data_IF_028178105499
#
_entry.id   IF_028178105499
#
_cell.length_a   1.000
_cell.length_b   1.000
_cell.length_c   1.000
_cell.angle_alpha   90.00
_cell.angle_beta   90.00
_cell.angle_gamma   90.00
#
_symmetry.space_group_name_H-M   'P 1'
#
loop_
_entity.id
_entity.type
_entity.pdbx_description
1 polymer ?
#
# COMPACT_ATOMS: atom_id res chain seq x y z
N UNK A 1 -56.72 -32.41 -11.42
CA UNK A 1 -55.47 -32.55 -12.67
C UNK A 1 -54.63 -31.67 -12.54
N UNK A 2 -53.35 -31.98 -12.22
CA UNK A 2 -52.07 -30.98 -11.91
C UNK A 2 -51.80 -29.58 -11.65
N UNK A 3 -51.92 -29.50 -10.83
CA UNK A 3 -50.93 -28.57 -10.29
C UNK A 3 -49.78 -27.53 -11.24
N UNK A 4 -49.94 -26.96 -12.05
CA UNK A 4 -48.43 -25.68 -12.07
C UNK A 4 -47.24 -26.02 -10.98
N UNK A 5 -46.23 -26.61 -11.48
CA UNK A 5 -45.37 -26.59 -10.95
C UNK A 5 -44.71 -25.27 -11.06
N UNK A 6 -44.36 -23.98 -10.23
CA UNK A 6 -43.68 -23.00 -10.32
C UNK A 6 -41.93 -23.69 -9.41
N UNK A 7 -41.11 -23.41 -10.34
CA UNK A 7 -40.14 -23.59 -9.63
C UNK A 7 -38.99 -22.64 -10.87
N UNK A 8 -38.80 -21.11 -9.67
CA UNK A 8 -37.58 -20.57 -10.42
C UNK A 8 -36.69 -20.97 -10.11
N UNK A 9 -35.92 -21.53 -11.23
CA UNK A 9 -34.29 -21.86 -10.82
C UNK A 9 -33.40 -20.39 -10.32
N UNK A 10 -32.72 -20.99 -8.78
CA UNK A 10 -32.30 -19.95 -7.78
C UNK A 10 -31.14 -20.03 -9.06
N UNK A 11 -30.77 -19.02 -9.79
CA UNK A 11 -29.68 -18.88 -10.30
C UNK A 11 -28.20 -17.65 -9.14
N UNK A 12 -27.41 -19.10 -8.96
CA UNK A 12 -26.33 -18.77 -7.90
C UNK A 12 -25.34 -17.78 -8.83
N UNK A 13 -23.99 -17.17 -7.82
CA UNK A 13 -22.93 -16.36 -8.64
C UNK A 13 -22.25 -17.81 -8.41
N UNK A 14 -21.48 -18.29 -9.98
CA UNK A 14 -20.31 -19.04 -9.95
C UNK A 14 -19.31 -18.60 -9.09
N UNK A 15 -18.63 -17.67 -8.60
CA UNK A 15 -17.74 -16.66 -7.91
C UNK A 15 -17.89 -17.01 -6.37
N UNK A 16 -19.15 -16.60 -5.70
CA UNK A 16 -19.10 -16.26 -4.36
C UNK A 16 -20.57 -17.64 -3.57
N UNK A 17 -20.72 -18.30 -5.03
CA UNK A 17 -22.26 -19.08 -4.22
C UNK A 17 -23.45 -18.26 -3.96
N UNK A 18 -23.80 -16.52 -3.66
CA UNK A 18 -24.77 -16.05 -3.24
C UNK A 18 -26.01 -16.06 -4.34
N UNK A 19 -27.02 -15.85 -3.91
CA UNK A 19 -28.24 -15.95 -5.01
C UNK A 19 -27.93 -14.53 -5.81
N UNK A 20 -28.14 -14.66 -7.20
CA UNK A 20 -28.19 -13.36 -7.77
C UNK A 20 -29.47 -12.70 -7.59
N UNK A 21 -29.00 -11.52 -7.37
CA UNK A 21 -30.54 -10.52 -7.42
C UNK A 21 -30.22 -9.06 -7.90
N UNK A 22 -30.60 -8.66 -8.09
CA UNK A 22 -31.10 -6.64 -9.26
C UNK A 22 -31.47 -6.04 -8.17
N UNK A 23 -31.92 -5.97 -6.96
CA UNK A 23 -32.51 -5.50 -5.95
C UNK A 23 -31.99 -4.28 -4.80
N UNK A 24 -30.58 -4.77 -4.82
CA UNK A 24 -29.85 -4.64 -3.83
C UNK A 24 -28.04 -3.95 -4.06
N UNK A 25 -27.55 -3.10 -4.89
CA UNK A 25 -26.19 -3.22 -5.05
C UNK A 25 -24.90 -2.94 -3.98
N UNK A 26 -25.93 -3.35 -2.68
CA UNK A 26 -24.96 -3.47 -1.45
C UNK A 26 -25.20 -5.13 -1.05
N UNK A 27 -26.07 -5.37 -1.39
CA UNK A 27 -26.08 -7.00 -0.93
C UNK A 27 -25.49 -7.31 -1.80
N UNK A 28 -24.53 -9.26 -1.49
CA UNK A 28 -24.22 -10.49 -1.99
C UNK A 28 -24.98 -10.91 -3.06
N UNK A 29 -24.57 -10.95 -3.98
CA UNK A 29 -25.24 -11.72 -5.61
C UNK A 29 -25.60 -10.13 -6.35
N UNK A 30 -25.54 -9.06 -6.15
CA UNK A 30 -26.31 -8.31 -6.70
C UNK A 30 -25.59 -8.35 -8.36
N UNK A 31 -25.94 -8.32 -9.56
CA UNK A 31 -26.66 -7.45 -10.99
C UNK A 31 -26.84 -6.38 -11.52
N UNK A 32 -26.59 -5.72 -12.60
CA UNK A 32 -27.04 -4.86 -12.62
C UNK A 32 -28.23 -5.04 -13.56
N UNK A 33 -29.36 -4.97 -13.69
CA UNK A 33 -30.90 -5.14 -14.34
C UNK A 33 -30.40 -5.32 -16.24
N UNK A 34 -29.15 -4.44 -16.41
CA UNK A 34 -28.40 -4.48 -17.73
C UNK A 34 -27.94 -5.33 -18.13
N UNK A 35 -27.26 -6.62 -17.18
CA UNK A 35 -26.62 -7.88 -17.25
C UNK A 35 -27.71 -8.87 -16.59
N UNK A 36 -28.46 -9.08 -16.82
CA UNK A 36 -29.58 -10.21 -16.04
C UNK A 36 -29.54 -11.23 -17.14
N UNK A 37 -29.73 -10.96 -17.98
CA UNK A 37 -29.82 -12.37 -18.81
C UNK A 37 -28.20 -12.87 -19.22
N UNK A 38 -27.74 -13.83 -18.68
CA UNK A 38 -26.56 -14.53 -18.97
C UNK A 38 -25.45 -14.20 -18.04
N UNK A 39 -25.88 -13.66 -17.05
CA UNK A 39 -24.91 -12.81 -15.77
C UNK A 39 -24.04 -14.54 -15.09
N UNK A 40 -23.08 -14.86 -15.50
CA UNK A 40 -22.76 -16.11 -14.23
C UNK A 40 -22.34 -15.51 -13.07
N UNK A 41 -21.57 -14.45 -12.94
CA UNK A 41 -20.91 -13.54 -11.75
C UNK A 41 -21.57 -12.35 -11.68
N UNK A 42 -22.07 -12.32 -9.49
CA UNK A 42 -22.27 -11.08 -9.33
C UNK A 42 -21.41 -9.87 -9.38
N UNK A 43 -22.13 -8.77 -9.36
CA UNK A 43 -21.19 -7.64 -9.57
C UNK A 43 -20.03 -7.38 -8.70
N UNK A 44 -19.49 -8.11 -7.49
CA UNK A 44 -18.43 -8.19 -6.47
C UNK A 44 -17.51 -9.20 -7.04
N UNK A 45 -18.34 -10.68 -7.75
CA UNK A 45 -17.14 -11.13 -7.72
C UNK A 45 -16.28 -10.93 -9.77
N UNK A 46 -16.89 -10.20 -10.50
CA UNK A 46 -17.08 -9.57 -11.68
C UNK A 46 -15.68 -7.97 -11.18
N UNK A 47 -16.10 -7.32 -9.94
CA UNK A 47 -14.88 -6.74 -9.60
C UNK A 47 -13.43 -7.32 -9.73
N UNK A 48 -13.71 -8.11 -8.16
CA UNK A 48 -12.83 -9.34 -7.89
C UNK A 48 -11.94 -9.46 -9.35
N UNK A 49 -12.75 -10.18 -10.27
CA UNK A 49 -12.09 -10.99 -11.42
C UNK A 49 -11.64 -10.02 -12.84
N UNK A 50 -12.06 -8.47 -12.81
CA UNK A 50 -11.52 -7.40 -13.67
C UNK A 50 -10.95 -6.69 -13.23
N UNK A 51 -11.46 -5.77 -11.63
CA UNK A 51 -10.52 -5.18 -11.17
C UNK A 51 -9.76 -5.30 -9.78
N UNK A 52 -9.13 -6.81 -9.91
CA UNK A 52 -8.42 -7.05 -8.47
C UNK A 52 -9.40 -6.38 -7.27
N UNK A 53 -10.65 -5.82 -7.21
CA UNK A 53 -10.94 -5.44 -5.62
C UNK A 53 -11.60 -6.96 -5.01
N UNK A 54 -10.27 -7.36 -4.56
CA UNK A 54 -10.89 -8.05 -3.01
C UNK A 54 -11.77 -7.35 -2.45
N UNK A 55 -12.77 -7.46 -1.95
CA UNK A 55 -13.38 -7.10 -0.50
C UNK A 55 -12.29 -7.93 0.36
N UNK A 56 -11.11 -6.88 0.98
CA UNK A 56 -9.90 -7.63 1.98
C UNK A 56 -10.82 -7.44 3.34
N UNK A 57 -11.45 -8.60 3.72
CA UNK A 57 -11.87 -8.36 4.66
C UNK A 57 -10.62 -7.92 6.02
N UNK A 58 -10.36 -6.74 6.39
CA UNK A 58 -9.57 -6.04 6.73
C UNK A 58 -9.02 -6.79 8.05
N UNK A 59 -8.21 -7.67 8.38
CA UNK A 59 -7.63 -8.21 9.34
C UNK A 59 -7.31 -7.39 10.66
N UNK A 60 -7.89 -7.20 11.79
CA UNK A 60 -7.28 -6.62 12.86
C UNK A 60 -5.65 -6.93 13.16
N UNK A 61 -5.00 -6.18 13.36
CA UNK A 61 -4.19 -6.28 13.77
C UNK A 61 -3.32 -7.07 14.55
N UNK A 62 -3.80 -7.49 15.78
CA UNK A 62 -3.67 -8.56 16.50
C UNK A 62 -4.05 -10.09 15.83
N UNK A 63 -5.00 -9.93 15.21
CA UNK A 63 -4.98 -11.26 14.72
C UNK A 63 -4.43 -11.72 13.25
N UNK A 64 -3.78 -10.70 13.10
CA UNK A 64 -2.94 -11.17 11.70
C UNK A 64 -1.29 -11.49 12.40
N UNK A 65 -1.02 -10.65 13.34
CA UNK A 65 0.09 -11.23 14.19
C UNK A 65 0.07 -12.32 14.89
N UNK A 66 -1.15 -13.11 15.64
CA UNK A 66 -1.37 -14.38 15.70
C UNK A 66 -1.03 -15.18 14.68
N UNK A 67 -1.60 -14.98 13.16
CA UNK A 67 -1.38 -15.71 12.09
C UNK A 67 0.13 -15.44 11.81
N UNK A 68 0.69 -14.66 11.84
CA UNK A 68 2.25 -14.41 11.95
C UNK A 68 3.20 -15.51 12.96
N UNK A 69 2.43 -15.55 13.82
CA UNK A 69 2.68 -16.67 15.18
C UNK A 69 3.21 -18.13 14.70
N UNK A 70 1.89 -18.77 13.51
CA UNK A 70 2.06 -19.61 13.30
C UNK A 70 3.02 -19.82 11.71
N UNK A 71 3.46 -19.01 11.01
CA UNK A 71 4.28 -19.21 10.51
C UNK A 71 5.53 -19.36 11.10
N UNK A 72 5.69 -18.45 11.81
CA UNK A 72 7.27 -19.04 12.75
C UNK A 72 7.48 -20.40 13.44
N UNK A 73 6.73 -20.92 13.60
CA UNK A 73 6.44 -22.70 13.95
C UNK A 73 6.68 -23.68 12.78
N UNK A 74 6.29 -23.03 11.75
CA UNK A 74 6.31 -23.96 10.65
C UNK A 74 7.96 -23.51 9.66
N UNK A 75 8.73 -24.17 8.58
CA UNK A 75 9.48 -24.14 7.69
C UNK A 75 9.10 -23.40 6.43
N UNK A 76 9.43 -22.33 6.67
CA UNK A 76 8.77 -21.00 5.88
C UNK A 76 10.06 -20.44 5.34
N UNK A 77 9.68 -20.02 3.92
CA UNK A 77 10.28 -18.81 3.34
C UNK A 77 9.33 -17.44 3.31
N UNK A 78 10.07 -16.58 3.84
CA UNK A 78 8.70 -15.51 4.14
C UNK A 78 9.39 -14.72 3.02
N UNK A 79 8.10 -13.90 2.01
CA UNK A 79 8.73 -13.08 1.30
C UNK A 79 7.67 -11.25 1.73
N UNK A 80 8.50 -10.67 2.21
CA UNK A 80 8.03 -9.77 2.91
C UNK A 80 8.01 -8.52 1.37
N UNK A 81 6.65 -8.49 1.12
CA UNK A 81 6.24 -7.10 0.50
C UNK A 81 6.22 -5.52 1.07
N UNK A 82 6.69 -4.65 0.30
CA UNK A 82 6.45 -3.25 0.95
C UNK A 82 6.51 -2.67 -0.19
N UNK A 83 6.28 -1.27 -0.12
CA UNK A 83 5.96 0.06 -1.16
C UNK A 83 7.46 1.35 -0.69
N UNK A 84 8.14 1.07 -1.93
CA UNK A 84 8.82 2.20 -1.36
C UNK A 84 8.50 3.62 -1.65
N UNK A 85 7.44 3.75 -1.92
CA UNK A 85 6.99 5.02 -1.69
C UNK A 85 6.26 5.01 -0.15
N UNK A 86 5.80 3.94 0.21
CA UNK A 86 5.37 3.97 1.79
C UNK A 86 6.01 3.15 2.76
N UNK A 87 7.63 2.88 2.83
CA UNK A 87 8.12 1.68 2.71
C UNK A 87 7.83 1.70 4.67
N UNK A 88 8.23 3.01 5.77
CA UNK A 88 7.83 2.91 6.95
C UNK A 88 6.33 2.77 7.06
N UNK A 89 5.52 2.94 6.44
CA UNK A 89 3.80 2.27 6.76
C UNK A 89 3.67 1.10 6.22
N UNK A 90 4.34 0.61 5.32
CA UNK A 90 4.39 -0.86 4.78
C UNK A 90 5.20 -2.21 5.34
N UNK A 91 6.14 -1.53 6.03
CA UNK A 91 6.77 -2.19 6.49
C UNK A 91 6.39 -2.88 8.03
N UNK A 92 6.56 -3.98 8.11
CA UNK A 92 5.57 -5.19 9.49
C UNK A 92 6.96 -5.01 10.16
N UNK A 93 6.49 -3.74 11.33
CA UNK A 93 7.58 -3.92 12.37
C UNK A 93 7.73 -5.11 13.38
N UNK A 94 8.64 -5.46 13.81
CA UNK A 94 8.75 -6.71 14.73
C UNK A 94 8.52 -8.03 13.80
N UNK A 95 8.24 -8.09 12.58
CA UNK A 95 7.96 -9.18 11.67
C UNK A 95 8.95 -10.46 11.99
N UNK A 96 10.53 -10.13 11.75
CA UNK A 96 11.46 -10.99 12.36
C UNK A 96 10.90 -11.76 14.14
N UNK A 97 10.18 -11.19 14.84
CA UNK A 97 10.02 -11.92 16.20
C UNK A 97 8.94 -12.96 16.42
N UNK A 98 7.80 -13.02 15.02
CA UNK A 98 6.99 -13.24 14.48
C UNK A 98 7.32 -15.37 13.34
N UNK A 99 8.23 -14.72 13.13
CA UNK A 99 8.65 -15.55 11.55
C UNK A 99 9.77 -15.86 12.00
N UNK A 100 10.47 -16.10 13.38
CA UNK A 100 11.20 -16.76 14.23
C UNK A 100 12.83 -17.16 13.58
N UNK A 101 12.95 -18.34 12.92
CA UNK A 101 14.55 -18.25 12.32
C UNK A 101 14.05 -18.41 10.94
N UNK A 102 12.69 -18.35 10.41
CA UNK A 102 12.50 -18.45 9.12
C UNK A 102 13.20 -17.24 8.05
N UNK A 103 13.66 -17.71 6.60
CA UNK A 103 14.32 -16.31 6.03
C UNK A 103 13.10 -15.54 5.35
N UNK A 104 13.73 -14.58 5.55
CA UNK A 104 13.35 -13.51 4.83
C UNK A 104 13.71 -12.82 3.33
N UNK A 105 12.68 -12.81 2.37
CA UNK A 105 13.33 -12.12 1.19
C UNK A 105 12.56 -10.46 1.03
N UNK A 106 12.91 -9.23 1.50
CA UNK A 106 12.38 -8.28 1.31
C UNK A 106 12.02 -7.81 -0.54
N UNK A 107 11.15 -8.00 -0.67
CA UNK A 107 10.48 -7.63 -2.08
C UNK A 107 10.40 -5.91 -1.90
N UNK A 108 10.63 -5.19 -2.42
CA UNK A 108 10.77 -3.56 -2.52
C UNK A 108 10.01 -3.19 -3.60
N UNK A 109 8.52 -2.84 -4.18
CA UNK A 109 7.86 -2.80 -4.93
C UNK A 109 7.63 -1.87 -5.72
N UNK A 110 7.36 -1.28 -6.31
CA UNK A 110 6.85 0.18 -7.24
C UNK A 110 7.96 1.13 -7.37
N UNK A 111 9.34 0.44 -7.88
CA UNK A 111 10.60 1.32 -7.99
C UNK A 111 10.36 2.15 -10.07
N UNK A 112 9.31 1.43 -10.21
CA UNK A 112 8.94 2.28 -11.85
C UNK A 112 8.99 3.67 -11.10
N UNK A 113 8.14 3.86 -10.02
CA UNK A 113 7.25 5.20 -9.63
C UNK A 113 8.76 6.42 -9.66
N UNK A 114 9.89 6.08 -9.64
CA UNK A 114 11.01 6.51 -8.94
C UNK A 114 11.58 7.42 -10.45
N UNK A 115 12.67 8.74 -10.54
CA UNK A 115 13.15 9.30 -11.37
C UNK A 115 14.02 8.46 -12.00
N UNK A 116 14.02 8.12 -13.37
CA UNK A 116 14.96 7.59 -14.39
C UNK A 116 16.17 7.35 -14.03
N UNK A 117 16.87 8.65 -13.11
CA UNK A 117 18.29 8.92 -13.43
C UNK A 117 18.62 8.10 -11.34
N UNK A 118 17.53 7.24 -11.55
CA UNK A 118 18.09 6.74 -9.41
C UNK A 118 19.19 5.49 -9.81
N UNK A 119 20.17 5.78 -8.72
CA UNK A 119 21.09 5.38 -8.88
C UNK A 119 20.81 3.72 -7.63
N UNK A 120 20.00 3.06 -8.19
CA UNK A 120 19.81 1.79 -7.55
C UNK A 120 20.78 0.90 -6.55
N UNK A 121 22.01 1.00 -6.46
CA UNK A 121 22.73 0.39 -5.45
C UNK A 121 22.69 1.90 -4.16
N UNK A 122 22.89 3.06 -4.45
CA UNK A 122 22.61 3.85 -3.56
C UNK A 122 20.59 3.36 -2.67
N UNK A 123 20.35 3.01 -3.56
CA UNK A 123 18.76 2.78 -3.15
C UNK A 123 19.30 1.81 -2.65
N UNK A 124 19.72 0.30 -2.74
CA UNK A 124 19.21 -1.01 -2.09
C UNK A 124 20.29 -0.09 -0.83
N UNK A 125 21.03 -0.36 -0.62
CA UNK A 125 21.90 0.20 0.58
C UNK A 125 20.91 1.10 1.83
N UNK A 126 20.34 2.00 1.27
CA UNK A 126 18.89 3.06 1.93
C UNK A 126 17.79 1.93 2.66
N UNK A 127 17.61 0.89 1.68
CA UNK A 127 16.70 0.04 2.05
C UNK A 127 17.11 -0.96 2.75
N UNK A 128 18.21 -1.33 2.87
CA UNK A 128 19.01 -2.19 3.62
C UNK A 128 19.47 -1.97 5.11
N UNK A 129 19.78 -0.36 4.76
CA UNK A 129 19.82 0.08 6.09
C UNK A 129 18.28 0.49 7.14
N UNK A 130 17.68 1.34 6.25
CA UNK A 130 15.95 1.29 7.02
C UNK A 130 14.93 -0.10 7.49
N UNK A 131 15.69 -1.18 6.66
CA UNK A 131 15.17 -2.68 7.26
C UNK A 131 15.64 -2.70 8.81
N UNK A 132 16.80 -3.33 8.55
CA UNK A 132 17.75 -2.95 9.56
C UNK A 132 17.63 -2.19 11.25
N UNK A 133 17.16 -1.00 10.94
CA UNK A 133 17.07 0.26 11.71
C UNK A 133 15.58 -0.14 12.16
N UNK A 134 14.74 -1.25 11.51
CA UNK A 134 13.30 -1.34 12.28
C UNK A 134 13.29 -2.97 12.33
N UNK A 135 14.20 -3.27 12.86
CA UNK A 135 14.68 -4.77 13.25
C UNK A 135 14.42 -5.91 12.55
N UNK A 136 14.13 -5.68 11.17
CA UNK A 136 14.22 -6.74 9.78
C UNK A 136 15.54 -7.21 9.53
N UNK A 137 15.68 -8.67 9.87
CA UNK A 137 16.86 -9.59 9.24
C UNK A 137 16.67 -10.00 8.16
N UNK A 138 17.28 -9.33 7.05
CA UNK A 138 16.91 -9.70 5.30
C UNK A 138 17.57 -10.36 4.81
N UNK A 139 17.50 -11.60 4.11
CA UNK A 139 18.24 -12.83 3.56
C UNK A 139 19.00 -11.76 2.16
N UNK A 140 17.80 -11.59 1.81
CA UNK A 140 18.12 -10.72 0.32
C UNK A 140 17.03 -9.47 0.31
N UNK A 141 17.61 -8.23 -0.73
CA UNK A 141 16.89 -6.66 -0.83
C UNK A 141 16.47 -7.07 -2.54
N UNK A 142 15.58 -7.47 -2.73
CA UNK A 142 14.87 -7.31 -3.87
C UNK A 142 13.94 -6.37 -4.24
N UNK A 143 14.83 -5.50 -5.46
CA UNK A 143 14.22 -4.20 -5.86
C UNK A 143 13.37 -4.73 -6.93
N UNK A 144 11.66 -4.16 -6.77
CA UNK A 144 10.74 -5.01 -7.74
C UNK A 144 9.75 -3.97 -8.49
N UNK A 145 9.02 -3.99 -9.64
CA UNK A 145 8.07 -3.04 -9.98
C UNK A 145 6.87 -4.51 -10.84
N UNK A 146 6.02 -4.63 -9.81
CA UNK A 146 4.62 -5.83 -10.59
C UNK A 146 3.99 -4.92 -11.23
N UNK A 147 4.14 -3.89 -11.73
CA UNK A 147 3.08 -3.30 -12.92
C UNK A 147 4.14 -3.41 -13.94
N UNK A 148 5.55 -3.22 -14.21
CA UNK A 148 5.96 -3.27 -14.92
C UNK A 148 6.67 -4.36 -15.19
N UNK A 149 6.96 -5.39 -14.53
CA UNK A 149 7.31 -6.55 -14.55
C UNK A 149 8.87 -6.50 -14.16
N UNK A 150 9.31 -5.56 -13.78
CA UNK A 150 11.11 -5.32 -13.16
C UNK A 150 11.59 -5.91 -12.27
N UNK A 151 12.32 -6.30 -11.94
CA UNK A 151 13.48 -7.53 -11.13
C UNK A 151 12.34 -8.41 -10.56
N UNK A 152 11.58 -8.75 -11.20
CA UNK A 152 10.28 -10.10 -10.95
C UNK A 152 11.41 -11.39 -11.35
N UNK A 153 12.24 -11.56 -12.25
CA UNK A 153 12.87 -12.83 -12.75
C UNK A 153 14.10 -13.14 -11.52
N UNK A 154 14.77 -11.94 -10.71
CA UNK A 154 15.43 -11.64 -9.65
C UNK A 154 15.09 -12.50 -8.68
N UNK A 155 13.75 -12.00 -7.97
CA UNK A 155 12.94 -12.57 -7.19
C UNK A 155 12.50 -13.86 -6.99
N UNK A 156 12.53 -14.20 -8.22
CA UNK A 156 11.74 -15.87 -8.68
C UNK A 156 12.91 -16.71 -8.69
N UNK A 157 14.15 -16.28 -9.44
CA UNK A 157 15.61 -16.84 -8.65
C UNK A 157 15.63 -16.81 -7.05
N UNK A 158 15.95 -16.00 -6.32
CA UNK A 158 16.13 -15.56 -5.22
C UNK A 158 15.39 -16.59 -4.34
N UNK A 159 13.62 -16.77 -4.59
CA UNK A 159 12.98 -17.63 -4.16
C UNK A 159 13.17 -19.13 -4.15
N UNK A 160 13.61 -19.55 -5.59
CA UNK A 160 14.04 -20.67 -5.95
C UNK A 160 15.35 -21.51 -5.32
N UNK A 161 16.38 -20.28 -5.60
CA UNK A 161 17.36 -20.54 -4.75
C UNK A 161 17.61 -21.05 -3.04
N UNK A 162 16.73 -20.33 -2.42
CA UNK A 162 16.58 -20.42 -1.41
C UNK A 162 14.95 -21.11 -0.21
N UNK A 163 14.64 -21.38 -1.37
CA UNK A 163 13.11 -21.86 -0.66
C UNK A 163 13.36 -23.48 -0.42
N UNK A 164 13.92 -24.40 -1.44
CA UNK A 164 14.58 -26.11 -0.59
C UNK A 164 13.09 -26.21 -0.31
N UNK A 165 12.84 -26.93 0.61
CA UNK A 165 12.02 -27.78 1.23
C UNK A 165 10.83 -26.94 1.57
N UNK A 166 10.78 -26.08 1.67
CA UNK A 166 9.93 -24.77 2.46
C UNK A 166 9.11 -24.74 1.36
N UNK A 167 7.40 -23.89 2.23
CA UNK A 167 6.23 -23.36 2.04
C UNK A 167 6.83 -21.92 1.46
N UNK A 168 6.17 -21.06 0.44
CA UNK A 168 6.44 -19.66 0.79
C UNK A 168 5.09 -18.44 0.74
N UNK A 169 5.90 -18.00 2.09
CA UNK A 169 4.34 -17.05 3.08
C UNK A 169 4.83 -15.53 2.24
N UNK A 170 3.66 -15.19 1.15
CA UNK A 170 3.53 -13.61 1.25
C UNK A 170 2.92 -12.60 2.21
N UNK A 171 3.79 -11.90 2.54
CA UNK A 171 3.40 -10.98 3.55
C UNK A 171 3.36 -9.61 3.36
N UNK A 172 2.52 -8.76 3.88
CA UNK A 172 2.67 -7.58 3.43
C UNK A 172 1.53 -6.34 3.69
N UNK A 173 1.83 -5.29 3.92
CA UNK A 173 0.98 -4.09 4.13
C UNK A 173 -0.66 -4.08 2.86
N UNK A 174 -1.75 -3.90 3.20
CA UNK A 174 -2.57 -3.73 1.58
C UNK A 174 -1.76 -2.82 1.10
N UNK A 175 -2.54 -3.15 -0.13
CA UNK A 175 -2.19 -1.63 -1.73
C UNK A 175 -0.92 -1.47 -1.84
N UNK A 176 -0.06 -2.84 -1.44
CA UNK A 176 1.58 -2.71 -1.39
C UNK A 176 2.33 -3.24 -2.73
N UNK A 177 0.98 -4.48 -3.63
CA UNK A 177 1.24 -5.26 -4.47
C UNK A 177 1.58 -6.83 -4.40
N UNK A 178 0.98 -7.25 -3.11
CA UNK A 178 0.91 -8.50 -2.61
C UNK A 178 0.36 -9.37 -4.02
N UNK A 179 -0.89 -9.12 -4.30
CA UNK A 179 -2.01 -9.76 -4.97
C UNK A 179 -1.46 -10.17 -6.66
N UNK A 180 -0.87 -8.32 -6.68
CA UNK A 180 -0.33 -8.88 -8.28
C UNK A 180 1.38 -9.49 -8.31
N UNK A 181 1.71 -9.70 -6.91
CA UNK A 181 3.01 -10.39 -6.95
C UNK A 181 2.70 -11.97 -6.79
N UNK A 182 1.94 -12.26 -6.17
CA UNK A 182 1.08 -13.51 -6.20
C UNK A 182 0.60 -14.18 -7.57
N UNK A 183 -0.26 -13.34 -8.44
CA UNK A 183 -0.77 -13.67 -9.37
C UNK A 183 0.55 -14.09 -10.66
N UNK A 184 1.85 -13.40 -10.38
CA UNK A 184 2.89 -13.84 -10.87
C UNK A 184 3.72 -14.69 -10.72
N UNK A 185 3.51 -15.31 -9.38
CA UNK A 185 4.25 -16.04 -8.83
C UNK A 185 3.50 -17.80 -9.16
N UNK A 186 2.02 -17.24 -9.31
CA UNK A 186 1.30 -18.54 -10.17
C UNK A 186 1.63 -18.70 -11.54
N UNK A 187 1.79 -17.93 -12.51
CA UNK A 187 2.23 -17.89 -14.09
C UNK A 187 3.55 -18.57 -14.58
N UNK A 188 3.92 -18.29 -12.91
CA UNK A 188 5.57 -18.76 -13.36
C UNK A 188 6.23 -19.98 -12.63
N UNK A 189 5.42 -20.25 -12.10
CA UNK A 189 5.62 -21.56 -10.80
C UNK A 189 4.51 -22.99 -11.53
N UNK A 190 3.75 -22.54 -12.47
CA UNK A 190 2.57 -23.73 -12.34
C UNK A 190 2.48 -23.59 -14.02
N UNK A 191 2.53 -24.64 -14.57
CA UNK A 191 2.32 -25.03 -15.99
C UNK A 191 0.72 -24.94 -15.79
N UNK A 192 0.40 -24.71 -14.86
CA UNK A 192 -1.46 -24.80 -14.77
C UNK A 192 -2.31 -23.66 -15.59
N UNK A 193 -2.39 -24.03 -17.13
CA UNK A 193 -3.66 -23.34 -17.61
C UNK A 193 -4.84 -24.08 -17.46
N UNK A 194 -4.60 -25.33 -16.56
CA UNK A 194 -5.74 -25.89 -15.36
C UNK A 194 -5.95 -25.42 -14.09
N UNK A 195 -7.00 -24.34 -14.76
CA UNK A 195 -8.33 -23.73 -13.39
C UNK A 195 -7.76 -23.41 -11.83
N UNK A 196 -7.53 -22.39 -11.80
CA UNK A 196 -7.08 -21.46 -10.23
C UNK A 196 -8.90 -22.27 -9.98
N UNK A 197 -8.90 -23.91 -10.09
CA UNK A 197 -10.02 -24.33 -9.19
C UNK A 197 -9.53 -24.09 -7.34
N UNK A 198 -9.77 -23.28 -7.27
CA UNK A 198 -10.28 -22.86 -5.61
C UNK A 198 -10.57 -23.63 -5.07
N UNK A 199 -9.67 -24.28 -4.04
CA UNK A 199 -10.87 -25.04 -2.44
C UNK A 199 -10.91 -23.81 -1.66
N UNK A 200 -11.81 -22.67 -2.20
CA UNK A 200 -12.19 -21.93 -1.65
C UNK A 200 -13.07 -22.98 -0.24
N UNK A 201 -12.76 -23.11 0.50
CA UNK A 201 -13.17 -23.48 2.14
C UNK A 201 -13.90 -22.30 2.63
N UNK A 202 -14.64 -21.78 2.02
CA UNK A 202 -15.08 -20.31 2.66
C UNK A 202 -15.78 -20.66 4.08
N UNK A 203 -15.06 -20.32 4.84
CA UNK A 203 -15.01 -21.24 6.51
C UNK A 203 -14.59 -20.69 7.93
N UNK A 204 -13.63 -19.52 7.79
CA UNK A 204 -13.66 -18.39 8.72
C UNK A 204 -12.87 -17.75 8.36
N UNK A 205 -12.65 -16.60 9.48
CA UNK A 205 -12.30 -14.89 9.74
C UNK A 205 -11.56 -14.88 8.23
N UNK A 206 -10.34 -15.77 8.23
CA UNK A 206 -9.02 -15.67 7.92
C UNK A 206 -8.41 -16.35 7.11
N UNK A 207 -9.16 -16.48 5.68
CA UNK A 207 -8.58 -17.87 4.83
C UNK A 207 -7.13 -17.17 4.33
N UNK A 208 -6.45 -17.80 4.69
CA UNK A 208 -5.02 -17.74 3.77
C UNK A 208 -5.25 -18.53 2.45
N UNK A 209 -4.81 -18.13 1.22
CA UNK A 209 -4.98 -18.49 0.13
C UNK A 209 -3.72 -19.95 -0.37
N UNK A 210 -3.88 -21.21 -0.43
CA UNK A 210 -2.70 -22.13 -0.82
C UNK A 210 -2.99 -22.66 -2.17
N UNK A 211 -1.72 -22.06 -3.09
CA UNK A 211 -1.42 -22.16 -4.39
C UNK A 211 -0.49 -23.64 -4.06
N UNK A 212 -0.82 -24.88 -4.81
CA UNK A 212 0.34 -26.18 -4.71
C UNK A 212 0.80 -25.61 -5.95
N UNK A 213 2.42 -26.25 -5.81
CA UNK A 213 3.77 -26.61 -6.50
C UNK A 213 3.34 -27.65 -6.98
N UNK A 214 4.64 -27.75 -8.21
CA UNK A 214 4.47 -29.18 -8.53
C UNK A 214 5.74 -30.21 -7.91
N UNK A 215 6.31 -29.81 -6.93
CA UNK A 215 7.21 -30.46 -6.33
C UNK A 215 6.47 -30.80 -4.81
N UNK A 216 4.94 -30.57 -4.99
CA UNK A 216 4.35 -30.82 -3.33
C UNK A 216 3.82 -29.94 -2.07
N UNK A 217 4.46 -28.53 -2.75
CA UNK A 217 4.72 -27.79 -1.53
C UNK A 217 3.55 -26.23 -1.67
N UNK A 218 3.55 -25.33 -0.97
CA UNK A 218 2.42 -24.42 -1.34
C UNK A 218 3.14 -23.08 -1.39
N UNK A 219 2.48 -21.80 -2.12
CA UNK A 219 2.65 -20.64 -2.11
C UNK A 219 1.37 -20.17 -1.31
N UNK A 220 1.49 -19.32 -0.48
CA UNK A 220 0.42 -19.09 0.59
C UNK A 220 0.26 -17.57 0.72
N UNK A 221 -0.62 -17.67 -0.24
CA UNK A 221 -0.90 -15.80 0.06
C UNK A 221 -1.67 -15.84 1.91
N UNK A 222 -1.15 -15.00 1.94
CA UNK A 222 -1.96 -14.17 3.67
C UNK A 222 -2.86 -13.04 3.38
N UNK A 223 -3.35 -12.78 4.41
CA UNK A 223 -4.45 -11.33 4.08
C UNK A 223 -3.60 -10.49 4.23
N UNK A 224 -3.64 -9.27 3.51
CA UNK A 224 -2.67 -7.77 3.85
C UNK A 224 -3.14 -7.33 5.10
N UNK A 225 -2.57 -7.06 6.02
CA UNK A 225 -2.50 -5.89 6.76
C UNK A 225 -2.68 -4.35 6.65
N UNK A 226 -4.13 -4.27 7.59
CA UNK A 226 -4.62 -2.95 6.95
C UNK A 226 -3.78 -2.32 8.49
N UNK A 227 -3.50 -0.85 8.04
CA UNK A 227 -3.00 0.02 9.01
C UNK A 227 -4.13 1.06 9.02
N UNK A 228 -5.33 1.06 10.12
CA UNK A 228 -5.84 2.72 10.21
C UNK A 228 -5.56 3.92 9.90
N UNK A 229 -4.12 3.93 10.40
CA UNK A 229 -3.62 5.02 10.31
C UNK A 229 -2.67 5.42 8.75
N UNK A 230 -2.95 4.46 7.75
CA UNK A 230 -2.35 5.23 6.24
C UNK A 230 -3.71 5.72 5.90
N UNK A 231 -3.50 6.46 4.58
CA UNK A 231 -4.17 7.19 4.23
C UNK A 231 -4.97 6.61 3.17
N UNK A 232 -4.73 4.86 2.96
CA UNK A 232 -5.32 4.15 2.19
C UNK A 232 -6.64 3.73 2.82
N UNK A 233 -6.46 3.97 3.99
CA UNK A 233 -7.59 3.85 4.80
C UNK A 233 -8.58 4.73 5.43
N UNK A 234 -7.90 6.23 4.88
CA UNK A 234 -8.46 7.10 5.66
C UNK A 234 -9.27 8.07 4.56
N UNK A 235 -8.83 7.90 3.18
CA UNK A 235 -9.43 8.39 1.88
C UNK A 235 -10.44 7.40 1.46
N UNK A 236 -11.52 7.95 0.97
CA UNK A 236 -12.26 7.44 -0.37
C UNK A 236 -11.68 6.90 -1.36
N UNK A 237 -11.99 5.72 -2.06
CA UNK A 237 -11.42 5.27 -3.46
C UNK A 237 -11.13 6.83 -4.33
N UNK A 238 -11.93 7.65 -4.21
CA UNK A 238 -11.83 8.57 -5.50
C UNK A 238 -10.69 9.37 -5.41
N UNK A 239 -10.10 9.54 -3.84
CA UNK A 239 -9.38 10.17 -3.36
C UNK A 239 -7.53 9.81 -3.22
N UNK A 240 -7.90 8.21 -3.11
CA UNK A 240 -7.16 7.43 -3.14
C UNK A 240 -6.45 7.27 -4.19
N UNK A 241 -7.17 7.51 -5.31
CA UNK A 241 -6.30 7.35 -7.01
C UNK A 241 -5.35 9.11 -7.16
N UNK A 242 -5.73 9.50 -6.34
CA UNK A 242 -4.75 11.11 -6.40
C UNK A 242 -3.64 11.23 -5.45
N UNK A 243 -4.05 10.36 -4.30
CA UNK A 243 -2.56 10.37 -3.71
C UNK A 243 -1.78 9.29 -4.12
N UNK A 244 -2.20 8.20 -4.46
CA UNK A 244 -1.04 7.03 -5.01
C UNK A 244 -0.61 7.85 -6.40
N UNK A 245 1.02 7.45 -6.62
CA UNK A 245 1.40 7.75 -8.02
C UNK A 245 1.15 6.60 -8.73
N UNK A 246 0.69 7.16 -10.12
CA UNK A 246 0.46 6.13 -10.65
C UNK A 246 1.71 6.09 -12.35
N UNK A 247 2.15 7.31 -12.26
CA UNK A 247 3.44 7.53 -12.95
C UNK A 247 5.06 8.31 -12.13
N UNK A 248 6.05 8.00 -12.69
CA UNK A 248 7.24 8.50 -12.00
C UNK A 248 6.78 9.47 -11.17
N UNK A 249 7.57 9.80 -9.95
CA UNK A 249 6.84 11.09 -9.28
C UNK A 249 7.72 12.21 -9.78
N UNK A 250 7.26 13.44 -10.29
CA UNK A 250 8.06 14.98 -10.61
C UNK A 250 8.43 15.21 -9.67
N UNK A 251 9.98 15.97 -9.09
CA UNK A 251 10.74 16.58 -8.25
C UNK A 251 9.85 18.08 -8.48
N UNK A 252 9.21 18.52 -6.94
CA UNK A 252 8.60 19.58 -7.26
C UNK A 252 9.66 20.62 -6.04
N UNK A 253 10.54 21.23 -6.62
CA UNK A 253 11.52 21.94 -5.80
C UNK A 253 10.83 23.50 -5.54
N UNK A 254 10.83 24.11 -4.31
CA UNK A 254 10.71 25.36 -3.92
C UNK A 254 11.26 25.96 -3.43
N UNK A 255 11.76 27.24 -3.42
CA UNK A 255 12.88 27.81 -2.50
C UNK A 255 11.90 28.76 -1.66
N UNK A 256 11.85 28.41 -0.04
CA UNK A 256 11.69 28.92 0.95
C UNK A 256 12.37 29.62 2.00
N UNK A 257 11.71 30.98 2.44
CA UNK A 257 11.67 31.54 3.44
C UNK A 257 11.09 31.21 4.80
N UNK A 258 11.73 31.64 6.16
CA UNK A 258 11.28 31.19 7.14
C UNK A 258 9.53 32.01 6.94
N UNK A 259 8.92 31.45 7.53
CA UNK A 259 7.45 31.57 8.23
C UNK A 259 7.04 31.51 6.69
N UNK A 260 6.92 30.61 6.15
CA UNK A 260 6.04 29.92 4.96
C UNK A 260 6.01 28.66 5.13
N UNK A 261 4.67 28.46 4.43
CA UNK A 261 3.82 27.11 4.18
C UNK A 261 3.34 26.48 2.97
N UNK A 262 3.65 25.45 2.81
CA UNK A 262 3.22 24.51 1.69
C UNK A 262 1.87 23.36 2.04
N UNK A 263 0.51 23.75 1.69
CA UNK A 263 -0.34 22.42 1.67
C UNK A 263 0.25 21.52 0.59
N UNK A 264 0.01 20.05 0.88
CA UNK A 264 -0.06 19.12 0.26
C UNK A 264 -1.71 18.85 -0.34
N UNK A 265 -2.34 19.11 -1.26
CA UNK A 265 -3.43 19.42 -1.56
C UNK A 265 -4.29 19.52 0.38
N UNK A 266 -5.39 18.60 0.70
CA UNK A 266 -6.30 19.39 1.77
C UNK A 266 -5.44 18.00 2.73
N UNK A 267 -4.28 17.67 2.77
CA UNK A 267 -4.43 16.47 3.44
C UNK A 267 -2.87 16.73 4.22
N UNK A 268 -2.14 17.32 3.87
CA UNK A 268 -0.58 17.67 4.87
C UNK A 268 -0.66 19.18 4.64
N UNK A 269 -0.01 19.54 5.36
CA UNK A 269 0.37 20.94 5.67
C UNK A 269 2.41 20.79 6.18
N UNK A 270 2.96 21.23 5.45
CA UNK A 270 4.14 21.63 5.52
C UNK A 270 4.94 22.93 6.36
N UNK A 271 5.38 23.11 7.33
CA UNK A 271 5.82 24.73 7.95
C UNK A 271 7.15 24.80 7.47
N UNK A 272 7.84 25.83 7.06
CA UNK A 272 9.10 26.00 7.58
C UNK A 272 9.17 27.03 8.62
N UNK A 273 9.88 26.96 9.56
CA UNK A 273 9.38 27.60 11.03
C UNK A 273 10.40 28.60 11.11
N UNK A 274 12.00 27.74 10.91
CA UNK A 274 13.48 29.18 11.14
C UNK A 274 13.91 28.69 10.59
N UNK A 275 14.89 29.14 9.44
CA UNK A 275 16.21 29.22 9.33
C UNK A 275 16.28 29.94 7.71
N UNK A 276 17.59 29.70 7.25
CA UNK A 276 18.01 30.13 6.11
C UNK A 276 17.08 30.21 4.74
N UNK A 277 16.77 30.82 3.99
CA UNK A 277 16.67 30.50 2.54
C UNK A 277 17.09 29.43 2.12
N UNK A 278 16.52 28.66 1.61
CA UNK A 278 16.78 27.13 1.29
C UNK A 278 15.87 26.81 0.90
N UNK A 279 15.91 25.49 -0.09
CA UNK A 279 15.27 24.59 -1.13
C UNK A 279 14.43 23.38 -0.40
N UNK A 280 13.50 23.23 -0.72
CA UNK A 280 12.38 21.97 -0.32
C UNK A 280 12.13 21.27 -1.65
N UNK A 281 12.20 20.37 -2.07
CA UNK A 281 12.10 19.42 -2.90
C UNK A 281 11.01 18.03 -2.40
N UNK A 282 9.61 18.33 -3.08
CA UNK A 282 8.47 17.92 -2.73
C UNK A 282 8.29 16.70 -3.42
N UNK A 283 8.55 15.32 -3.21
CA UNK A 283 8.38 13.78 -4.11
C UNK A 283 6.87 13.30 -3.67
N UNK A 284 5.78 14.38 -4.09
CA UNK A 284 4.30 13.91 -3.90
C UNK A 284 3.76 13.59 -5.49
N UNK A 285 2.40 12.40 -5.17
CA UNK A 285 1.70 12.45 -6.60
C UNK A 285 1.57 13.87 -7.19
N UNK A 286 1.63 13.49 -8.50
CA UNK A 286 1.62 14.95 -9.43
C UNK A 286 0.17 15.51 -9.36
N UNK A 287 -1.27 14.31 -8.76
CA UNK A 287 -2.21 14.96 -8.93
C UNK A 287 -2.45 15.84 -7.82
N UNK A 288 -1.75 15.78 -6.87
CA UNK A 288 -2.00 16.58 -5.29
C UNK A 288 -0.90 18.05 -5.91
N UNK A 289 -1.91 18.75 -6.10
CA UNK A 289 -1.41 20.48 -5.66
C UNK A 289 -1.07 20.73 -4.46
N UNK A 290 0.12 22.00 -4.76
CA UNK A 290 1.37 22.23 -3.59
C UNK A 290 0.53 23.80 -3.36
N UNK A 291 -0.06 23.88 -2.56
CA UNK A 291 -0.02 25.54 -2.29
C UNK A 291 0.34 26.08 -1.49
N UNK A 292 1.31 27.02 -1.51
CA UNK A 292 1.84 27.86 -0.83
C UNK A 292 1.79 29.15 -0.30
N UNK A 293 2.15 29.21 1.21
CA UNK A 293 0.90 30.31 1.42
C UNK A 293 1.90 31.01 2.69
N UNK A 294 2.00 32.05 3.13
CA UNK A 294 2.51 32.55 4.47
C UNK A 294 1.99 31.48 5.50
N UNK A 295 2.93 31.49 7.05
CA UNK A 295 2.84 30.60 7.84
C UNK A 295 1.62 31.60 8.75
N UNK A 296 1.17 32.57 8.64
CA UNK A 296 0.91 33.37 9.35
C UNK A 296 -0.91 33.64 8.86
N UNK A 297 -0.89 33.08 7.73
CA UNK A 297 -2.05 32.87 6.93
C UNK A 297 -2.54 31.10 6.73
N UNK A 298 -2.15 30.44 7.07
CA UNK A 298 -2.13 29.33 6.83
C UNK A 298 -3.25 28.76 7.50
N UNK A 299 -3.68 28.55 8.66
CA UNK A 299 -4.65 28.32 9.37
C UNK A 299 -5.76 29.24 8.75
N UNK A 300 -6.28 30.17 8.04
CA UNK A 300 -7.33 30.91 7.42
C UNK A 300 -7.60 30.56 6.50
N UNK A 301 -6.38 29.84 5.53
CA UNK A 301 -6.27 29.57 4.21
C UNK A 301 -7.23 27.94 4.38
N UNK A 302 -6.95 27.01 5.54
CA UNK A 302 -6.98 25.69 5.24
C UNK A 302 -8.96 25.73 5.82
N UNK A 303 -8.85 26.81 6.83
CA UNK A 303 -10.54 26.93 6.85
C UNK A 303 -11.53 27.23 6.22
N UNK A 304 -11.33 28.01 5.47
CA UNK A 304 -11.80 28.83 3.70
C UNK A 304 -12.19 28.36 2.97
N UNK A 305 -10.71 27.51 2.49
CA UNK A 305 -10.75 26.63 1.04
C UNK A 305 -10.57 25.60 1.49
N UNK A 306 -10.19 24.53 2.23
CA UNK A 306 -10.54 23.15 2.15
C UNK A 306 -11.44 22.54 1.47
N UNK A 307 -11.19 22.02 0.89
CA UNK A 307 -12.23 21.43 -0.43
C UNK A 307 -12.69 21.51 -1.71
N UNK A 308 -12.00 22.65 -1.67
CA UNK A 308 -11.75 23.46 -3.00
C UNK A 308 -10.73 24.00 -3.65
N UNK A 309 -9.32 24.70 -3.35
CA UNK A 309 -8.45 24.91 -3.68
C UNK A 309 -7.40 24.17 -2.78
N UNK A 310 -7.95 23.71 -1.80
CA UNK A 310 -6.77 22.24 -1.20
C UNK A 310 -7.92 21.44 -1.17
N UNK A 311 -7.93 20.38 -2.16
CA UNK A 311 -8.28 19.36 -2.33
C UNK A 311 -7.06 18.40 -3.56
N UNK A 312 -7.51 17.07 -3.08
CA UNK A 312 -7.96 16.20 -2.62
C UNK A 312 -8.17 16.32 -0.70
N UNK A 313 -8.60 16.45 0.41
CA UNK A 313 -9.79 15.37 0.12
C UNK A 313 -11.25 16.36 -0.21
N UNK A 314 -12.60 16.08 -0.59
CA UNK A 314 -13.52 17.55 -0.78
C UNK A 314 -14.03 18.12 1.04
N UNK A 315 -14.41 19.00 1.58
CA UNK A 315 -14.99 19.37 3.11
C UNK A 315 -15.71 18.40 3.36
N UNK A 316 -16.54 17.94 2.69
CA UNK A 316 -17.31 16.44 3.94
C UNK A 316 -16.64 15.09 4.08
N UNK A 317 -15.75 14.88 3.08
CA UNK A 317 -14.79 13.70 3.32
C UNK A 317 -13.53 14.08 4.38
N UNK A 318 -13.38 15.65 4.51
CA UNK A 318 -11.89 15.79 5.60
C UNK A 318 -12.69 15.92 6.79
N UNK A 319 -14.07 16.21 6.86
CA UNK A 319 -14.89 16.20 7.84
C UNK A 319 -14.73 14.56 9.06
N UNK A 320 -14.72 13.69 8.00
CA UNK A 320 -14.17 11.78 8.42
C UNK A 320 -12.88 11.69 9.05
N UNK A 321 -11.76 12.78 8.70
CA UNK A 321 -10.86 12.67 8.50
C UNK A 321 -10.04 12.79 10.61
N UNK A 322 -9.29 12.47 11.02
CA UNK A 322 -8.70 12.41 11.62
C UNK A 322 -7.88 13.69 12.21
N UNK A 323 -8.28 13.94 13.52
CA UNK A 323 -7.41 15.70 13.77
C UNK A 323 -6.06 15.35 13.48
N UNK A 324 -5.75 16.73 12.89
CA UNK A 324 -4.46 16.87 12.32
C UNK A 324 -3.14 17.21 13.66
N UNK A 325 -2.55 16.29 13.52
CA UNK A 325 -1.15 16.25 14.74
C UNK A 325 -0.21 16.65 14.36
N UNK A 326 0.18 17.93 14.49
CA UNK A 326 1.31 18.88 14.94
C UNK A 326 2.77 17.79 15.30
N UNK A 327 3.78 17.91 13.91
CA UNK A 327 5.00 16.62 14.10
C UNK A 327 6.05 18.03 13.79
N UNK A 328 6.99 18.35 15.49
CA UNK A 328 7.74 19.51 15.06
C UNK A 328 9.28 18.55 14.71
N UNK A 329 10.27 18.88 13.58
CA UNK A 329 11.82 18.08 13.33
C UNK A 329 12.75 19.57 13.04
N UNK A 330 13.52 19.12 13.85
CA UNK A 330 14.89 19.83 13.41
C UNK A 330 15.97 19.37 12.16
N UNK A 331 16.11 19.77 11.14
CA UNK A 331 16.89 19.48 10.19
C UNK A 331 18.60 20.00 10.39
N UNK A 332 19.53 18.78 10.62
CA UNK A 332 20.83 19.28 10.78
C UNK A 332 21.34 19.52 9.51
N UNK A 333 22.66 20.67 10.12
CA UNK A 333 23.48 20.69 9.15
C UNK A 333 24.14 20.15 8.31
N UNK A 334 24.29 19.79 7.24
CA UNK A 334 25.07 19.63 5.93
C UNK A 334 24.14 18.33 6.16
N UNK A 335 22.98 17.93 6.17
CA UNK A 335 22.17 16.56 6.04
C UNK A 335 21.41 17.08 4.61
N UNK A 336 21.38 15.51 3.92
CA UNK A 336 20.90 15.14 3.26
C UNK A 336 19.32 14.25 3.87
N UNK A 337 18.53 15.14 4.63
CA UNK A 337 17.42 14.52 4.92
C UNK A 337 16.24 14.69 4.41
N UNK A 338 15.14 13.23 4.73
CA UNK A 338 13.73 13.75 4.07
C UNK A 338 12.90 13.66 4.98
N UNK A 339 11.85 14.94 4.65
CA UNK A 339 10.39 14.33 5.77
C UNK A 339 9.44 13.64 5.51
N UNK A 340 9.16 12.43 5.84
CA UNK A 340 8.35 11.44 4.92
C UNK A 340 7.26 11.51 5.95
N UNK A 341 6.03 11.39 4.79
CA UNK A 341 4.58 11.55 5.24
C UNK A 341 3.97 10.27 4.63
N UNK A 342 3.38 8.94 5.33
CA UNK A 342 3.10 7.86 4.89
C UNK A 342 2.29 8.09 4.39
N UNK A 343 2.23 7.63 2.84
CA UNK A 343 0.70 7.47 2.09
C UNK A 343 0.65 8.68 1.07
N UNK A 344 1.85 9.61 1.27
CA UNK A 344 1.59 11.04 0.28
C UNK A 344 2.97 10.87 -0.25
N UNK A 345 3.86 10.57 0.49
CA UNK A 345 5.58 10.78 -0.56
C UNK A 345 6.69 11.48 1.01
N UNK A 346 7.61 12.08 0.29
CA UNK A 346 8.44 12.80 1.39
C UNK A 346 8.49 14.27 0.59
N UNK A 347 9.47 15.29 1.46
CA UNK A 347 10.05 16.42 1.67
C UNK A 347 11.42 16.27 1.81
N UNK A 348 12.23 16.85 0.57
CA UNK A 348 14.16 16.84 0.69
C UNK A 348 14.23 17.78 1.37
N UNK A 349 14.65 18.23 2.04
CA UNK A 349 15.35 19.31 2.42
C UNK A 349 16.67 19.15 1.78
N UNK A 350 17.12 20.58 0.93
CA UNK A 350 18.66 20.47 0.41
C UNK A 350 19.62 21.05 1.07
N UNK A 351 19.06 22.28 1.71
CA UNK A 351 19.46 23.21 2.75
C UNK A 351 20.94 22.72 3.58
N UNK A 352 21.74 23.28 3.63
CA UNK A 352 23.14 22.61 4.15
C UNK A 352 23.21 23.52 5.83
N UNK A 353 22.38 24.81 5.96
CA UNK A 353 22.43 25.57 6.65
C UNK A 353 21.48 25.40 8.07
N UNK A 354 21.06 23.97 8.24
CA UNK A 354 19.64 23.18 9.01
C UNK A 354 18.17 24.05 9.03
N UNK A 355 17.59 23.54 9.29
CA UNK A 355 15.80 24.03 9.70
C UNK A 355 15.19 23.85 10.80
N UNK A 356 14.06 24.32 11.41
CA UNK A 356 13.28 23.81 12.34
C UNK A 356 11.90 24.09 11.19
N UNK A 357 11.36 22.87 10.87
CA UNK A 357 10.06 22.81 10.44
C UNK A 357 8.75 22.07 11.29
N UNK A 358 7.82 21.93 10.72
CA UNK A 358 6.60 21.44 11.09
C UNK A 358 6.05 20.68 10.22
N UNK A 359 5.57 19.39 9.94
CA UNK A 359 4.46 18.80 9.51
C UNK A 359 3.43 18.90 9.85
N UNK A 360 1.78 18.95 9.19
CA UNK A 360 1.32 18.61 9.86
C UNK A 360 -0.02 17.22 8.94
N UNK A 361 0.06 16.71 9.65
CA UNK A 361 -0.83 15.25 9.05
C UNK A 361 -2.07 15.21 9.91
N UNK A 362 -3.01 14.12 9.27
CA UNK A 362 -4.23 13.55 10.06
C UNK A 362 -3.39 12.54 11.57
N UNK A 363 -4.40 12.52 12.68
CA UNK A 363 -3.93 11.94 13.83
C UNK A 363 -3.71 10.56 13.14
N UNK A 364 -2.24 9.68 14.00
CA UNK A 364 -2.29 8.10 13.43
C UNK A 364 -1.45 8.39 12.51
N UNK A 365 -1.39 9.35 11.30
CA UNK A 365 -0.08 9.27 9.82
C UNK A 365 0.34 9.26 10.34
N UNK A 366 1.70 8.49 10.17
CA UNK A 366 3.15 8.01 10.38
C UNK A 366 4.01 9.20 9.50
N UNK A 367 4.52 10.26 10.32
CA UNK A 367 5.16 11.56 9.85
C UNK A 367 6.74 11.26 10.50
N UNK A 368 7.91 11.19 9.62
CA UNK A 368 9.31 10.77 10.39
C UNK A 368 10.28 11.81 9.80
N UNK A 369 11.60 11.72 10.06
CA UNK A 369 12.53 12.47 9.72
C UNK A 369 13.52 10.82 9.46
N UNK A 370 13.98 10.83 7.98
CA UNK A 370 14.78 9.79 7.65
C UNK A 370 16.12 10.37 6.99
N UNK A 371 17.11 9.18 6.57
CA UNK A 371 17.83 10.05 5.73
C UNK A 371 17.69 9.88 4.29
N UNK A 372 18.01 10.75 3.28
CA UNK A 372 17.44 11.14 2.39
C UNK A 372 17.35 9.75 1.30
N UNK A 373 16.18 9.87 0.65
CA UNK A 373 16.30 8.25 -0.10
C UNK A 373 17.08 8.92 -1.44
N UNK A 374 17.16 9.77 -2.20
CA UNK A 374 17.57 10.32 -3.60
C UNK A 374 19.29 10.78 -3.58
#
# INVERSE_FOLDING_TARGET
MTERLEGSAVVRCSGCGAVLQTEDPAKAGYIPKLKEEGAQICRRCFRIKNYNEVASSAVDQDEFLRMLGQIGERKALVIHIVDLFDFQGSVITGLQRFVGTNPVILAVNKIDLLPKVTNWNKLRNWVQQQAKELGLKTEEVVLCSAKKNLGFDRLLQEVADRRGDRDVYVVGATNVGKSTLINRLITDYSDLEEELTTSRYPGTTLDMVNIPLDDGHYIVDTPGIVYPSRYTELVNSGDLVKIMPEKPLKPAAYQLDEGQTLFIGGLARFDFIEGAHQSFTFYTSGALKLHRTKLGRADDLYANHLGELLSPPSREEAEKLPEWTRHEFRVPKGGAQDLFISGLGWIKANGQTGAKVAVHAPKGVKVIMRGSLL
#
